data_IF_160173978412
#
_entry.id   IF_160173978412
#
_cell.length_a   1.000
_cell.length_b   1.000
_cell.length_c   1.000
_cell.angle_alpha   90.00
_cell.angle_beta   90.00
_cell.angle_gamma   90.00
#
_symmetry.space_group_name_H-M   'P 1'
#
loop_
_entity.id
_entity.type
_entity.pdbx_description
1 polymer ?
#
# COMPACT_ATOMS: atom_id res chain seq x y z
N UNK A 1 15.14 -18.23 21.85
CA UNK A 1 14.63 -18.67 19.82
C UNK A 1 13.47 -18.62 20.27
N UNK A 2 12.85 -19.15 21.17
CA UNK A 2 10.59 -19.27 20.82
C UNK A 2 10.01 -17.91 20.88
N UNK A 3 10.68 -17.49 21.55
CA UNK A 3 9.89 -15.75 21.80
C UNK A 3 9.80 -14.93 20.07
N UNK A 4 10.56 -15.28 19.55
CA UNK A 4 11.63 -14.52 17.87
C UNK A 4 10.66 -15.22 17.28
N UNK A 5 10.73 -16.72 16.98
CA UNK A 5 9.55 -17.25 16.22
C UNK A 5 8.13 -16.97 15.86
N UNK A 6 7.61 -16.99 17.36
CA UNK A 6 6.63 -16.27 17.93
C UNK A 6 6.07 -15.22 17.04
N UNK A 7 6.76 -13.98 17.51
CA UNK A 7 6.77 -13.03 17.08
C UNK A 7 6.78 -12.53 15.68
N UNK A 8 7.61 -13.79 14.64
CA UNK A 8 7.74 -13.42 13.17
C UNK A 8 6.39 -14.13 13.00
N UNK A 9 6.29 -15.27 13.24
CA UNK A 9 5.00 -15.98 12.90
C UNK A 9 3.92 -14.79 13.11
N UNK A 10 3.39 -14.75 14.13
CA UNK A 10 2.43 -12.95 14.08
C UNK A 10 2.73 -11.69 13.31
N UNK A 11 3.73 -11.29 12.96
CA UNK A 11 4.51 -10.31 11.94
C UNK A 11 3.76 -11.05 10.46
N UNK A 12 4.33 -12.07 9.90
CA UNK A 12 3.70 -12.79 8.66
C UNK A 12 2.11 -13.19 8.41
N UNK A 13 1.67 -13.67 9.71
CA UNK A 13 0.42 -13.87 10.20
C UNK A 13 -0.48 -12.55 9.71
N UNK A 14 -0.07 -11.64 9.94
CA UNK A 14 -0.49 -10.08 10.22
C UNK A 14 -0.54 -9.82 8.76
N UNK A 15 0.71 -9.68 8.28
CA UNK A 15 0.74 -9.60 6.88
C UNK A 15 -0.10 -10.09 5.87
N UNK A 16 -0.17 -11.61 5.76
CA UNK A 16 -0.49 -12.42 5.14
C UNK A 16 -2.94 -11.95 5.14
N UNK A 17 -3.41 -11.32 6.56
CA UNK A 17 -4.43 -11.03 6.45
C UNK A 17 -4.29 -9.69 5.80
N UNK A 18 -3.53 -8.67 6.22
CA UNK A 18 -3.30 -7.41 5.60
C UNK A 18 -3.52 -7.50 3.55
N UNK A 19 -2.35 -8.61 3.42
CA UNK A 19 -2.68 -8.90 1.80
C UNK A 19 -4.01 -9.23 1.27
N UNK A 20 -4.78 -10.34 2.18
CA UNK A 20 -5.90 -10.72 2.10
C UNK A 20 -6.90 -10.01 2.15
N UNK A 21 -6.77 -9.00 2.76
CA UNK A 21 -8.22 -7.59 3.24
C UNK A 21 -7.49 -6.21 1.84
N UNK A 22 -6.34 -6.50 1.33
CA UNK A 22 -6.22 -5.17 0.04
C UNK A 22 -6.81 -5.72 -0.99
N UNK A 23 -6.60 -7.09 -1.52
CA UNK A 23 -7.33 -7.89 -2.29
C UNK A 23 -8.64 -8.55 -2.69
N UNK A 24 -9.12 -9.14 -1.61
CA UNK A 24 -10.84 -9.31 -1.66
C UNK A 24 -11.47 -7.51 -0.91
N UNK A 25 -11.09 -7.22 0.38
CA UNK A 25 -12.08 -6.45 0.76
C UNK A 25 -12.45 -5.22 0.26
N UNK A 26 -11.33 -4.34 -0.19
CA UNK A 26 -11.34 -3.24 -0.95
C UNK A 26 -12.31 -3.22 -2.23
N UNK A 27 -12.49 -4.47 -3.00
CA UNK A 27 -13.34 -4.40 -3.80
C UNK A 27 -14.53 -4.88 -3.72
N UNK A 28 -14.59 -5.30 -2.38
CA UNK A 28 -16.54 -5.81 -1.98
C UNK A 28 -16.90 -4.75 -1.32
N UNK A 29 -16.17 -3.50 -0.82
CA UNK A 29 -16.76 -3.01 0.29
C UNK A 29 -16.85 -1.15 0.28
N UNK A 30 -17.82 -1.12 0.39
CA UNK A 30 -19.03 -0.07 0.53
C UNK A 30 -19.12 0.93 -1.11
N UNK A 31 -19.60 -0.50 -2.20
CA UNK A 31 -20.13 -0.68 -3.49
C UNK A 31 -19.20 -0.51 -5.37
N UNK A 32 -19.96 -0.21 -5.81
CA UNK A 32 -19.25 -0.47 -7.08
C UNK A 32 -17.99 0.42 -7.14
N UNK A 33 -16.98 -0.31 -7.70
CA UNK A 33 -15.75 0.80 -7.76
C UNK A 33 -15.58 1.37 -9.49
N UNK A 34 -16.15 2.51 -9.95
CA UNK A 34 -16.37 3.17 -10.89
C UNK A 34 -14.72 3.60 -11.66
N UNK A 35 -13.58 3.68 -10.41
CA UNK A 35 -12.53 3.63 -11.94
C UNK A 35 -11.42 3.09 -10.71
N UNK A 36 -10.54 2.62 -11.06
CA UNK A 36 -9.37 2.07 -10.28
C UNK A 36 -8.15 2.51 -11.09
N UNK A 37 -6.96 3.60 -10.64
CA UNK A 37 -5.96 4.40 -10.84
C UNK A 37 -4.60 3.69 -10.51
N UNK A 38 -4.11 3.47 -11.02
CA UNK A 38 -2.68 3.06 -10.40
C UNK A 38 -1.59 4.02 -9.75
N UNK A 39 -1.30 4.17 -8.44
CA UNK A 39 -0.28 4.94 -8.14
C UNK A 39 1.61 4.36 -8.39
N UNK A 40 1.74 5.71 -8.04
CA UNK A 40 3.03 5.23 -8.10
C UNK A 40 3.90 4.61 -7.04
N UNK A 41 4.62 3.58 -6.86
CA UNK A 41 5.32 2.88 -5.90
C UNK A 41 5.87 3.89 -5.18
N UNK A 42 5.51 4.13 -3.78
CA UNK A 42 6.31 4.61 -2.85
C UNK A 42 6.84 3.93 -1.92
N UNK A 43 8.33 3.50 -1.71
CA UNK A 43 8.78 2.32 -0.69
C UNK A 43 9.10 1.01 -0.80
N UNK A 44 9.73 1.02 -2.17
CA UNK A 44 10.75 0.07 -3.03
C UNK A 44 11.88 -0.10 -2.58
N UNK A 45 12.68 1.14 -2.43
CA UNK A 45 13.95 1.66 -1.61
C UNK A 45 13.91 0.90 -0.55
N UNK A 46 13.12 1.15 0.54
CA UNK A 46 13.05 0.66 2.12
C UNK A 46 12.86 -0.60 2.32
N UNK A 47 12.23 -1.06 1.16
CA UNK A 47 11.93 -2.93 1.29
C UNK A 47 13.26 -3.69 1.19
N UNK A 48 14.04 -2.59 -0.12
CA UNK A 48 15.24 -3.51 -0.60
C UNK A 48 16.18 -3.10 0.54
N UNK A 49 15.90 -2.62 1.15
CA UNK A 49 16.57 -2.23 2.91
C UNK A 49 16.69 -2.80 3.59
N UNK A 50 15.29 -3.15 3.85
CA UNK A 50 15.11 -3.95 5.39
C UNK A 50 15.37 -5.36 4.60
N UNK A 51 15.20 -6.11 3.60
CA UNK A 51 15.21 -7.27 2.95
C UNK A 51 16.90 -7.91 2.73
N UNK A 52 17.47 -6.76 2.66
CA UNK A 52 19.24 -6.79 2.64
C UNK A 52 19.59 -6.86 4.30
N UNK A 53 19.05 -6.00 5.31
CA UNK A 53 19.47 -6.17 6.33
C UNK A 53 19.29 -7.34 7.13
N UNK A 54 18.09 -8.18 6.84
CA UNK A 54 17.57 -9.50 7.12
C UNK A 54 18.74 -10.66 6.67
N UNK A 55 19.06 -10.37 5.60
CA UNK A 55 20.12 -10.94 5.05
C UNK A 55 21.03 -11.36 5.58
N UNK A 56 21.50 -9.74 6.00
CA UNK A 56 22.86 -9.83 7.12
C UNK A 56 22.89 -10.22 7.81
N UNK A 57 21.25 -10.62 8.99
CA UNK A 57 21.36 -11.14 10.26
C UNK A 57 21.61 -12.57 10.08
N UNK A 58 20.79 -13.12 9.29
CA UNK A 58 20.69 -14.42 8.55
C UNK A 58 22.63 -14.82 8.28
N UNK A 59 23.23 -14.21 7.28
CA UNK A 59 24.49 -14.61 7.30
C UNK A 59 25.29 -14.32 8.65
N UNK A 60 25.51 -13.24 9.69
CA UNK A 60 26.05 -13.35 10.73
C UNK A 60 25.81 -14.15 12.00
N UNK A 61 24.21 -14.66 11.54
CA UNK A 61 23.61 -15.60 12.60
C UNK A 61 23.78 -17.30 12.75
N UNK A 62 23.71 -17.36 10.95
CA UNK A 62 23.51 -18.83 10.97
C UNK A 62 23.88 -19.61 11.14
N UNK A 63 24.99 -20.29 11.84
CA UNK A 63 25.52 -21.74 12.51
C UNK A 63 24.50 -21.50 14.18
N UNK A 64 24.11 -20.05 14.82
CA UNK A 64 23.00 -20.10 15.81
C UNK A 64 21.76 -20.57 15.55
N UNK A 65 21.40 -20.05 14.18
CA UNK A 65 19.56 -19.91 13.63
C UNK A 65 18.89 -21.51 13.90
N UNK A 66 17.84 -21.39 14.51
CA UNK A 66 17.20 -22.67 14.13
C UNK A 66 16.67 -22.39 13.15
N UNK A 67 16.23 -23.96 12.61
CA UNK A 67 16.22 -23.92 11.00
C UNK A 67 14.59 -23.56 10.72
N UNK A 68 13.74 -23.30 12.25
CA UNK A 68 12.88 -22.67 12.21
C UNK A 68 12.74 -21.27 11.77
N UNK A 69 13.71 -20.46 12.38
CA UNK A 69 14.04 -19.26 12.22
C UNK A 69 13.84 -18.71 10.94
N UNK A 70 15.28 -19.61 10.41
CA UNK A 70 15.51 -18.83 9.09
C UNK A 70 14.39 -19.56 8.14
N UNK A 71 13.28 -20.08 8.71
CA UNK A 71 12.55 -20.50 7.05
C UNK A 71 11.71 -18.79 7.54
N UNK A 72 11.41 -18.35 8.36
CA UNK A 72 10.53 -17.40 9.03
C UNK A 72 10.94 -16.21 8.52
N UNK A 73 12.56 -15.80 8.51
CA UNK A 73 13.57 -14.55 8.10
C UNK A 73 13.04 -14.58 6.66
N UNK A 74 13.46 -15.70 5.99
CA UNK A 74 13.26 -15.85 4.35
C UNK A 74 11.99 -15.80 3.86
N UNK A 75 10.83 -16.56 5.07
CA UNK A 75 9.59 -15.65 4.56
C UNK A 75 9.05 -14.34 4.42
N UNK A 76 9.99 -13.70 5.40
CA UNK A 76 9.55 -12.24 6.13
C UNK A 76 10.54 -11.16 4.83
N UNK A 77 11.49 -11.62 4.57
CA UNK A 77 12.31 -11.35 3.24
C UNK A 77 11.13 -11.40 1.55
N UNK A 78 10.79 -12.34 1.46
CA UNK A 78 9.38 -12.98 0.52
C UNK A 78 8.52 -11.82 -0.14
N UNK A 79 8.35 -11.66 1.71
CA UNK A 79 6.84 -10.84 1.68
C UNK A 79 7.30 -9.59 1.71
N UNK A 80 8.51 -9.01 2.01
CA UNK A 80 9.12 -7.79 1.83
C UNK A 80 9.17 -7.33 0.57
N UNK A 81 9.60 -8.78 -0.59
CA UNK A 81 9.63 -8.12 -1.89
C UNK A 81 8.19 -8.16 -2.24
N UNK A 82 7.54 -9.26 -2.11
CA UNK A 82 6.01 -9.09 -2.82
C UNK A 82 5.16 -7.43 -2.06
N UNK A 83 5.70 -7.22 -1.36
CA UNK A 83 4.82 -5.98 -1.07
C UNK A 83 5.13 -4.64 -2.01
N UNK A 84 6.33 -4.87 -2.00
CA UNK A 84 7.46 -3.69 -3.01
C UNK A 84 6.85 -3.89 -4.52
N UNK A 85 7.32 -4.93 -4.77
CA UNK A 85 7.38 -5.16 -6.59
C UNK A 85 6.08 -5.93 -7.12
N UNK A 86 5.63 -6.51 -6.04
CA UNK A 86 4.08 -7.11 -6.87
C UNK A 86 3.05 -6.14 -6.35
N UNK A 87 3.23 -5.75 -5.57
CA UNK A 87 1.68 -5.10 -4.70
C UNK A 87 1.74 -3.61 -5.31
N UNK A 88 0.81 -3.41 -5.76
CA UNK A 88 0.68 -1.91 -6.74
C UNK A 88 -0.29 -1.29 -5.67
N UNK A 89 -0.06 0.57 -5.37
CA UNK A 89 -1.04 0.87 -4.71
C UNK A 89 -1.75 1.44 -5.57
N UNK A 90 -3.24 1.76 -5.48
CA UNK A 90 -4.51 1.96 -6.80
C UNK A 90 -4.90 2.87 -5.51
N UNK A 91 -6.07 3.95 -6.27
CA UNK A 91 -6.69 4.51 -5.84
C UNK A 91 -7.73 4.39 -6.30
N UNK A 92 -9.06 3.78 -5.93
CA UNK A 92 -10.31 3.36 -5.73
C UNK A 92 -10.99 4.50 -6.05
N UNK A 93 -11.97 4.70 -7.03
CA UNK A 93 -12.93 5.78 -6.74
C UNK A 93 -14.59 5.16 -6.94
N UNK A 94 -15.06 5.08 -6.07
CA UNK A 94 -16.28 4.88 -5.81
C UNK A 94 -17.97 5.49 -5.65
N UNK A 95 -19.17 5.14 -5.81
CA UNK A 95 -19.70 6.02 -5.94
C UNK A 95 -19.76 7.39 -4.87
N UNK A 96 -19.72 6.59 -3.31
CA UNK A 96 -20.06 7.72 -2.22
C UNK A 96 -18.29 8.44 -2.21
N UNK A 97 -17.60 8.21 -2.71
CA UNK A 97 -16.04 7.86 -1.78
C UNK A 97 -15.17 7.56 -2.74
N UNK A 98 -14.24 7.04 -1.67
CA UNK A 98 -12.75 6.75 -2.65
C UNK A 98 -11.64 6.27 -1.34
N UNK A 99 -11.14 5.00 -1.80
CA UNK A 99 -9.99 4.25 -1.30
C UNK A 99 -8.45 4.76 -1.62
N UNK A 100 -7.40 5.43 -0.78
CA UNK A 100 -6.47 5.67 -0.69
C UNK A 100 -5.75 5.51 0.81
N UNK A 101 -4.60 4.28 0.10
CA UNK A 101 -3.82 3.15 1.06
C UNK A 101 -4.45 2.75 1.83
N UNK A 102 -5.20 2.40 2.08
CA UNK A 102 -5.99 1.43 2.13
C UNK A 102 -7.18 2.26 3.54
N UNK A 103 -7.39 3.12 3.36
CA UNK A 103 -8.22 4.35 4.25
C UNK A 103 -9.39 4.86 2.92
N UNK A 104 -10.20 4.57 3.24
CA UNK A 104 -11.52 5.13 3.08
C UNK A 104 -11.85 6.43 3.06
N UNK A 105 -11.94 7.32 2.18
CA UNK A 105 -12.34 9.11 2.41
C UNK A 105 -13.97 9.05 1.90
N UNK A 106 -15.15 10.03 2.24
CA UNK A 106 -15.98 10.01 1.60
C UNK A 106 -15.92 11.37 0.62
N UNK A 107 -16.35 11.64 -0.40
CA UNK A 107 -16.44 12.85 -1.08
C UNK A 107 -16.81 14.01 -0.89
N UNK A 108 -17.86 13.96 0.49
CA UNK A 108 -18.50 15.09 1.03
C UNK A 108 -17.24 15.89 2.52
N UNK A 109 -16.07 15.05 2.23
CA UNK A 109 -15.16 15.46 3.26
C UNK A 109 -13.97 16.18 2.48
N UNK A 110 -14.14 16.24 1.42
CA UNK A 110 -13.21 17.04 0.53
C UNK A 110 -13.42 18.54 0.32
N UNK A 111 -11.79 19.15 0.86
CA UNK A 111 -12.27 20.73 0.52
C UNK A 111 -11.91 20.92 -0.44
N UNK A 112 -10.81 20.60 -1.59
CA UNK A 112 -10.52 20.96 -2.92
C UNK A 112 -9.43 19.80 -3.42
N UNK A 113 -9.66 20.29 -4.33
CA UNK A 113 -8.66 18.89 -5.50
C UNK A 113 -8.23 19.91 -6.05
N UNK A 114 -6.77 19.53 -6.15
CA UNK A 114 -5.65 20.18 -6.88
C UNK A 114 -4.88 19.44 -7.56
N UNK A 115 -4.71 20.15 -8.82
CA UNK A 115 -3.07 19.07 -9.78
C UNK A 115 -1.87 20.01 -9.31
N UNK A 116 -1.02 19.25 -8.20
CA UNK A 116 0.64 20.07 -8.60
C UNK A 116 0.92 19.69 -9.86
N UNK A 117 2.45 20.02 -10.08
CA UNK A 117 3.57 19.50 -10.96
C UNK A 117 3.76 17.95 -11.17
N UNK A 118 4.59 17.54 -11.40
CA UNK A 118 4.71 15.70 -11.59
C UNK A 118 3.89 14.93 -11.39
N UNK A 119 2.49 14.93 -12.32
CA UNK A 119 1.69 14.44 -11.95
C UNK A 119 0.87 13.51 -10.60
N UNK A 120 0.69 14.92 -10.02
CA UNK A 120 0.66 14.43 -7.94
C UNK A 120 -0.72 15.01 -7.85
N UNK A 121 -1.95 14.58 -7.59
CA UNK A 121 -3.26 14.94 -7.27
C UNK A 121 -3.43 14.97 -5.63
N UNK A 122 -3.38 16.95 -5.63
CA UNK A 122 -3.42 16.87 -3.66
C UNK A 122 -4.80 16.99 -3.51
N UNK A 123 -5.62 15.94 -2.91
CA UNK A 123 -6.37 16.17 -2.48
C UNK A 123 -6.70 17.12 -0.78
N UNK A 124 -7.14 17.96 -0.84
CA UNK A 124 -7.00 18.48 0.86
C UNK A 124 -8.91 18.03 1.37
N UNK A 125 -8.86 17.93 2.67
CA UNK A 125 -9.53 17.78 3.19
C UNK A 125 -9.90 18.65 4.54
N UNK A 126 -11.55 18.43 4.71
CA UNK A 126 -12.08 19.85 5.40
C UNK A 126 -11.68 19.22 6.28
N UNK A 127 -10.68 18.04 7.58
CA UNK A 127 -10.24 18.15 8.41
C UNK A 127 -8.11 18.71 8.93
N UNK A 128 -8.56 19.09 7.54
CA UNK A 128 -6.85 19.64 7.62
C UNK A 128 -5.87 18.71 6.67
N UNK A 129 -6.13 17.69 6.75
CA UNK A 129 -5.00 16.76 5.76
C UNK A 129 -5.30 16.41 4.53
N UNK A 130 -4.28 16.37 4.28
CA UNK A 130 -3.57 16.39 2.51
C UNK A 130 -2.83 15.42 2.06
N UNK A 131 -3.87 14.78 1.20
CA UNK A 131 -3.60 13.62 0.62
C UNK A 131 -2.69 13.72 -0.88
N UNK A 132 -1.77 13.20 -0.60
CA UNK A 132 -0.85 13.40 -2.13
C UNK A 132 -1.18 11.99 -2.81
N UNK A 133 -1.73 12.02 -3.90
CA UNK A 133 -2.02 10.79 -4.57
C UNK A 133 -0.69 10.84 -6.09
N UNK A 134 0.11 9.98 -5.76
CA UNK A 134 1.12 10.14 -7.04
C UNK A 134 0.70 9.03 -8.34
N UNK A 135 0.39 9.78 -9.52
CA UNK A 135 -0.52 8.98 -10.50
C UNK A 135 0.42 8.87 -11.22
N UNK A 136 0.52 7.47 -11.69
CA UNK A 136 1.52 6.52 -12.51
C UNK A 136 2.01 7.01 -14.02
N UNK A 137 0.46 7.18 -14.86
CA UNK A 137 0.70 7.95 -16.22
C UNK A 137 -0.07 9.20 -16.27
N UNK A 138 -0.10 10.42 -17.36
CA UNK A 138 -0.81 11.04 -18.13
C UNK A 138 -2.59 10.40 -18.39
N UNK A 139 -2.46 9.28 -19.06
CA UNK A 139 -4.06 8.90 -19.06
C UNK A 139 -4.37 8.81 -17.72
N UNK A 140 -3.60 7.94 -16.52
CA UNK A 140 -4.56 8.08 -15.12
C UNK A 140 -4.87 9.60 -14.52
N UNK A 141 -4.04 11.02 -14.89
CA UNK A 141 -4.14 11.91 -14.35
C UNK A 141 -5.35 12.34 -14.95
N UNK A 142 -5.47 12.27 -16.65
CA UNK A 142 -7.26 12.35 -17.16
C UNK A 142 -8.64 12.29 -16.60
N UNK A 143 -7.91 10.88 -16.73
CA UNK A 143 -9.34 9.93 -15.90
C UNK A 143 -9.79 10.41 -14.43
N UNK A 144 -8.81 10.66 -13.81
CA UNK A 144 -9.30 11.01 -12.32
C UNK A 144 -9.65 12.60 -12.48
N UNK A 145 -9.08 13.41 -13.48
CA UNK A 145 -9.77 14.40 -13.58
C UNK A 145 -10.99 14.61 -14.10
N UNK A 146 -11.83 13.95 -15.28
CA UNK A 146 -12.72 13.73 -15.75
C UNK A 146 -13.67 12.84 -14.72
N UNK A 147 -13.29 11.74 -13.92
CA UNK A 147 -13.74 11.74 -12.67
C UNK A 147 -14.59 13.34 -11.76
N UNK A 148 -13.45 13.83 -11.24
CA UNK A 148 -13.86 14.50 -9.96
C UNK A 148 -14.63 15.97 -11.07
N UNK A 149 -14.12 16.19 -12.41
CA UNK A 149 -14.65 17.85 -13.11
C UNK A 149 -16.21 17.08 -12.97
N UNK A 150 -16.51 15.48 -13.52
CA UNK A 150 -17.77 15.49 -13.60
C UNK A 150 -19.02 15.63 -12.34
N UNK A 151 -17.91 15.70 -11.13
CA UNK A 151 -18.81 15.91 -9.53
C UNK A 151 -19.31 17.70 -9.35
N UNK A 152 -19.37 18.38 -10.02
CA UNK A 152 -19.09 19.93 -9.86
C UNK A 152 -21.15 19.24 -9.49
#
# INVERSE_FOLDING_TARGET
MMIINVLLCLGIFCFLLYAFYDQFFMDCWKGKTLLKVHLKKQGQKDALIFSLLIGIIIYQTYTNLSSATLYLLTALILLSVYAAFIRAPMLLLKEKGFFFGNIYFQYADIHQVNLAENNILVIDMKNGKRLLVHLLTDQDREQVIQFFGGYK
#
